data_IF_332972236147
#
_entry.id   IF_332972236147
#
_cell.length_a   1.000
_cell.length_b   1.000
_cell.length_c   1.000
_cell.angle_alpha   90.00
_cell.angle_beta   90.00
_cell.angle_gamma   90.00
#
_symmetry.space_group_name_H-M   'P 1'
#
loop_
_entity.id
_entity.type
_entity.pdbx_description
1 polymer ?
#
# COMPACT_ATOMS: atom_id res chain seq x y z
N UNK A 1 5.23 -12.89 34.49
CA UNK A 1 4.41 -12.22 35.49
C UNK A 1 4.34 -11.44 36.95
N UNK A 2 5.79 -12.66 37.36
CA UNK A 2 6.34 -12.17 38.45
C UNK A 2 7.07 -10.60 38.86
N UNK A 3 8.09 -10.73 38.16
CA UNK A 3 8.62 -9.45 37.45
C UNK A 3 7.53 -7.98 37.04
N UNK A 4 6.94 -7.92 37.08
CA UNK A 4 5.62 -6.88 36.83
C UNK A 4 4.36 -6.62 38.49
N UNK A 5 4.84 -7.36 39.14
CA UNK A 5 3.92 -6.86 40.57
C UNK A 5 4.90 -5.87 41.17
N UNK A 6 5.95 -5.83 41.15
CA UNK A 6 6.58 -4.63 41.85
C UNK A 6 7.57 -3.85 41.14
N UNK A 7 7.42 -3.39 39.63
CA UNK A 7 7.96 -2.83 38.67
C UNK A 7 7.25 -1.07 39.11
N UNK A 8 8.05 -0.08 38.94
CA UNK A 8 7.44 1.29 39.47
C UNK A 8 7.00 1.76 38.08
N UNK A 9 6.23 2.69 38.39
CA UNK A 9 5.51 3.19 37.22
C UNK A 9 6.63 4.06 35.82
N UNK A 10 8.01 4.04 36.46
CA UNK A 10 8.79 4.75 35.60
C UNK A 10 9.18 3.29 34.81
N UNK A 11 9.06 2.15 35.18
CA UNK A 11 10.29 0.76 34.53
C UNK A 11 8.56 0.58 33.72
N UNK A 12 7.54 1.27 34.11
CA UNK A 12 5.81 0.31 33.18
C UNK A 12 5.63 1.08 32.12
N UNK A 13 6.83 2.51 32.31
CA UNK A 13 6.40 3.47 30.91
C UNK A 13 7.55 3.04 29.82
N UNK A 14 8.82 2.74 30.97
CA UNK A 14 9.92 2.40 29.87
C UNK A 14 9.54 1.17 29.00
N UNK A 15 8.91 0.23 29.93
CA UNK A 15 8.60 -1.25 28.40
C UNK A 15 7.56 -0.97 27.82
N UNK A 16 6.41 0.18 28.10
CA UNK A 16 5.24 0.27 27.46
C UNK A 16 6.31 1.25 25.95
N UNK A 17 6.78 2.04 26.26
CA UNK A 17 7.56 2.54 25.26
C UNK A 17 8.57 1.69 24.20
N UNK A 18 9.45 0.92 25.07
CA UNK A 18 10.24 0.06 24.09
C UNK A 18 9.05 -1.26 23.27
N UNK A 19 8.01 -1.53 23.67
CA UNK A 19 6.99 -2.39 22.90
C UNK A 19 6.67 -1.69 21.82
N UNK A 20 6.17 -0.11 21.98
CA UNK A 20 5.25 0.94 21.16
C UNK A 20 6.45 0.88 19.90
N UNK A 21 7.91 1.00 20.50
CA UNK A 21 9.37 1.07 19.23
C UNK A 21 9.26 0.18 18.76
N UNK A 22 9.15 -1.04 19.18
CA UNK A 22 9.15 -2.51 18.35
C UNK A 22 7.77 -2.72 17.59
N UNK A 23 6.69 -2.34 18.36
CA UNK A 23 5.22 -2.58 17.05
C UNK A 23 5.73 -1.28 15.90
N UNK A 24 5.95 -0.35 16.03
CA UNK A 24 6.42 0.58 15.23
C UNK A 24 7.40 0.01 14.03
N UNK A 25 8.58 -0.44 14.78
CA UNK A 25 9.53 -1.15 13.83
C UNK A 25 8.85 -2.69 12.67
N UNK A 26 8.21 -3.01 13.43
CA UNK A 26 7.30 -4.38 12.70
C UNK A 26 6.48 -3.32 11.93
N UNK A 27 5.44 -2.13 12.32
CA UNK A 27 4.46 -1.66 10.74
C UNK A 27 5.22 -1.08 9.90
N UNK A 28 6.18 -0.13 10.36
CA UNK A 28 6.89 1.21 9.32
C UNK A 28 7.26 0.47 7.67
N UNK A 29 6.34 0.88 6.70
CA UNK A 29 6.99 0.71 5.39
C UNK A 29 7.93 1.45 4.70
N UNK A 30 8.51 1.61 3.96
CA UNK A 30 9.42 1.71 2.78
C UNK A 30 9.23 2.44 1.60
N UNK A 31 9.27 3.37 1.09
CA UNK A 31 9.45 3.73 -0.19
C UNK A 31 10.50 3.92 -0.86
N UNK A 32 11.17 3.50 -2.11
CA UNK A 32 12.47 3.20 -2.68
C UNK A 32 11.94 4.11 -3.91
N UNK A 33 12.17 5.67 -4.76
CA UNK A 33 11.45 5.97 -5.60
C UNK A 33 12.30 4.81 -7.33
N UNK A 34 13.44 4.78 -7.38
CA UNK A 34 14.12 3.82 -8.12
C UNK A 34 13.08 2.33 -8.41
N UNK A 35 12.53 1.47 -6.85
CA UNK A 35 11.61 0.51 -7.42
C UNK A 35 10.50 0.93 -7.62
N UNK A 36 10.15 2.29 -7.50
CA UNK A 36 8.79 2.58 -8.01
C UNK A 36 8.99 2.99 -9.53
N UNK A 37 9.86 3.96 -10.13
CA UNK A 37 10.07 4.12 -11.41
C UNK A 37 10.08 2.61 -12.39
N UNK A 38 11.18 1.48 -11.51
CA UNK A 38 11.02 0.25 -12.59
C UNK A 38 9.48 -0.05 -12.29
N UNK A 39 8.73 -0.28 -11.34
CA UNK A 39 7.27 -0.79 -11.10
C UNK A 39 6.46 -0.21 -11.84
N UNK A 40 6.58 1.23 -12.18
CA UNK A 40 6.00 1.39 -13.21
C UNK A 40 6.04 1.36 -14.91
N UNK A 41 7.42 0.69 -14.83
CA UNK A 41 7.64 0.63 -16.24
C UNK A 41 6.74 -0.94 -16.61
N UNK A 42 7.36 -2.17 -15.35
CA UNK A 42 7.32 -3.59 -15.80
C UNK A 42 6.00 -4.21 -15.36
N UNK A 43 5.27 -3.17 -14.56
CA UNK A 43 4.20 -4.11 -13.70
C UNK A 43 3.41 -4.02 -14.61
N UNK A 44 3.03 -2.58 -15.45
CA UNK A 44 2.10 -2.43 -16.44
C UNK A 44 2.08 -3.79 -17.86
N UNK A 45 3.32 -3.54 -17.97
CA UNK A 45 3.71 -4.79 -19.01
C UNK A 45 3.84 -6.23 -18.93
N UNK A 46 3.87 -6.62 -17.85
CA UNK A 46 3.54 -7.97 -17.22
C UNK A 46 2.35 -8.27 -16.84
N UNK A 47 1.38 -7.25 -16.56
CA UNK A 47 0.15 -7.00 -16.16
C UNK A 47 -0.42 -7.76 -17.92
N UNK A 48 -0.66 -6.36 -18.82
CA UNK A 48 -0.71 -6.71 -19.92
C UNK A 48 -0.35 -8.47 -20.54
N UNK A 49 0.59 -9.01 -21.04
CA UNK A 49 1.18 -9.86 -21.14
C UNK A 49 0.05 -11.06 -20.48
N UNK A 50 -0.33 -10.89 -19.63
CA UNK A 50 -1.02 -12.10 -18.27
C UNK A 50 -2.69 -11.66 -19.22
N UNK A 51 -3.30 -10.27 -19.09
CA UNK A 51 -4.72 -10.61 -19.61
C UNK A 51 -4.95 -10.71 -21.01
N UNK A 52 -3.63 -10.55 -21.56
CA UNK A 52 -4.16 -10.71 -23.34
C UNK A 52 -4.07 -12.66 -23.33
N UNK A 53 -3.02 -13.45 -22.49
CA UNK A 53 -2.96 -14.88 -22.30
C UNK A 53 -3.90 -15.31 -22.02
N UNK A 54 -4.63 -14.49 -21.03
CA UNK A 54 -6.32 -15.06 -20.45
C UNK A 54 -7.25 -14.62 -21.07
N UNK A 55 -6.89 -14.15 -22.16
CA UNK A 55 -8.01 -13.52 -23.13
C UNK A 55 -8.25 -14.88 -24.92
N UNK A 56 -9.40 -15.70 -24.41
CA UNK A 56 -8.57 -16.66 -26.19
C UNK A 56 -9.24 -16.34 -27.05
N UNK A 57 -9.65 -15.25 -27.69
CA UNK A 57 -9.80 -14.88 -28.67
C UNK A 57 -8.49 -14.14 -29.50
N UNK A 58 -7.57 -13.76 -28.79
CA UNK A 58 -6.71 -12.62 -28.97
C UNK A 58 -4.98 -12.91 -29.18
N UNK A 59 -4.51 -14.13 -28.92
CA UNK A 59 -3.87 -15.00 -29.02
C UNK A 59 -2.68 -14.90 -30.32
N UNK A 60 -3.44 -14.37 -31.58
CA UNK A 60 -2.97 -14.90 -32.94
C UNK A 60 -2.21 -13.28 -33.24
N UNK A 61 -1.85 -12.59 -32.60
CA UNK A 61 -1.19 -11.52 -32.79
C UNK A 61 -0.33 -10.64 -32.62
N UNK A 62 1.18 -10.65 -32.69
CA UNK A 62 2.33 -10.52 -31.99
C UNK A 62 2.01 -8.53 -31.68
N UNK A 63 0.86 -8.02 -32.49
CA UNK A 63 1.02 -6.77 -32.44
C UNK A 63 -0.18 -6.35 -30.74
N UNK A 64 -0.72 -7.69 -30.44
CA UNK A 64 -1.10 -7.85 -29.25
C UNK A 64 -0.33 -7.60 -28.18
N UNK A 65 0.73 -8.22 -28.14
CA UNK A 65 1.73 -7.92 -27.06
C UNK A 65 2.06 -6.62 -26.69
N UNK A 66 2.40 -5.58 -27.89
CA UNK A 66 2.86 -4.32 -27.75
C UNK A 66 2.13 -3.34 -27.30
N UNK A 67 0.63 -3.67 -27.34
CA UNK A 67 -0.71 -2.86 -26.57
C UNK A 67 0.16 -2.60 -25.24
N UNK A 68 0.17 -1.75 -24.14
CA UNK A 68 0.52 -1.39 -23.06
C UNK A 68 -0.66 -1.31 -22.53
N UNK A 69 -0.72 -1.87 -20.82
CA UNK A 69 -1.67 -1.85 -19.77
C UNK A 69 -2.91 -0.87 -20.18
N UNK A 70 -2.23 0.43 -20.50
CA UNK A 70 -2.94 1.87 -20.77
C UNK A 70 -3.86 1.71 -21.79
N UNK A 71 -4.28 0.80 -22.23
CA UNK A 71 -4.99 0.18 -23.45
C UNK A 71 -6.21 -0.52 -22.80
N UNK A 72 -6.02 -1.19 -21.86
CA UNK A 72 -6.78 -1.79 -21.01
C UNK A 72 -7.42 -0.90 -19.85
N UNK A 73 -6.69 0.15 -19.31
CA UNK A 73 -7.22 0.84 -18.36
C UNK A 73 -7.76 1.61 -18.80
N UNK A 74 -8.58 2.40 -18.28
CA UNK A 74 -9.77 3.38 -18.80
C UNK A 74 -10.01 4.15 -17.13
N UNK A 75 -9.54 5.47 -17.22
CA UNK A 75 -9.61 6.50 -16.41
C UNK A 75 -10.60 7.04 -16.35
N UNK A 76 -11.85 7.25 -15.96
CA UNK A 76 -13.30 8.09 -15.93
C UNK A 76 -13.36 8.81 -14.49
N UNK A 77 -13.63 10.07 -14.81
CA UNK A 77 -13.82 11.29 -14.07
C UNK A 77 -13.46 12.11 -13.83
N UNK A 78 -13.77 13.18 -12.83
CA UNK A 78 -12.83 13.94 -12.53
C UNK A 78 -11.26 14.35 -12.01
N UNK A 79 -10.60 13.56 -13.14
CA UNK A 79 -8.80 13.46 -12.36
C UNK A 79 -8.31 15.34 -12.45
N UNK A 80 -8.68 16.25 -13.14
CA UNK A 80 -8.27 16.98 -12.86
C UNK A 80 -8.76 17.64 -11.22
N UNK A 81 -10.28 17.65 -10.92
CA UNK A 81 -10.88 18.09 -9.38
C UNK A 81 -9.91 17.32 -8.46
N UNK A 82 -9.65 15.92 -8.54
CA UNK A 82 -8.72 15.35 -7.60
C UNK A 82 -7.16 16.13 -7.89
N UNK A 83 -6.79 15.99 -8.78
CA UNK A 83 -5.41 16.93 -8.78
C UNK A 83 -5.13 18.32 -7.99
N UNK A 84 -6.28 18.82 -8.31
CA UNK A 84 -6.49 20.33 -7.42
C UNK A 84 -6.74 19.94 -5.93
N UNK A 85 -7.25 18.98 -5.76
CA UNK A 85 -7.61 18.32 -4.01
C UNK A 85 -5.78 18.09 -3.71
N UNK A 86 -4.79 17.72 -4.28
CA UNK A 86 -3.47 18.08 -3.63
C UNK A 86 -2.85 19.16 -3.43
N UNK A 87 -3.17 20.48 -3.86
CA UNK A 87 -2.83 21.73 -3.56
C UNK A 87 -3.55 22.24 -2.47
N UNK A 88 -4.70 21.39 -2.01
CA UNK A 88 -5.76 21.59 -0.63
C UNK A 88 -5.19 20.93 0.88
N UNK A 89 -4.44 20.09 0.65
CA UNK A 89 -4.39 18.74 1.39
C UNK A 89 -3.70 17.40 0.90
N UNK A 90 -3.73 16.68 2.46
CA UNK A 90 -3.34 15.52 2.20
C UNK A 90 -4.52 14.69 1.33
N UNK A 91 -3.98 13.87 0.32
CA UNK A 91 -5.41 12.79 -0.28
C UNK A 91 -5.68 11.60 0.70
N UNK A 92 -6.82 11.32 0.96
CA UNK A 92 -7.20 9.74 1.48
C UNK A 92 -7.73 9.23 0.74
N UNK A 93 -7.61 8.21 -0.03
CA UNK A 93 -8.01 7.30 -1.32
C UNK A 93 -8.81 6.15 -1.28
N UNK A 94 -10.61 6.48 -1.33
CA UNK A 94 -10.96 5.25 -0.25
C UNK A 94 -11.85 4.49 -1.91
N UNK A 95 -10.89 3.55 -2.37
CA UNK A 95 -11.56 2.36 -3.16
C UNK A 95 -12.49 1.53 -2.41
N UNK A 96 -13.57 0.72 -3.56
CA UNK A 96 -14.08 -0.50 -3.18
C UNK A 96 -12.97 -1.71 -3.69
N UNK A 97 -13.07 -2.95 -2.75
CA UNK A 97 -11.90 -4.03 -2.94
C UNK A 97 -12.71 -4.96 -3.50
N UNK A 98 -12.42 -5.84 -4.27
CA UNK A 98 -13.15 -7.05 -4.41
C UNK A 98 -12.14 -7.67 -5.54
N UNK A 99 -11.07 -7.56 -5.13
CA UNK A 99 -9.52 -8.49 -6.26
C UNK A 99 -8.55 -7.98 -5.44
N UNK A 100 -7.79 -9.40 -5.35
CA UNK A 100 -6.55 -8.78 -5.12
C UNK A 100 -5.49 -8.05 -6.06
N UNK A 101 -6.02 -8.10 -6.99
CA UNK A 101 -5.67 -7.05 -8.61
C UNK A 101 -5.67 -5.20 -8.22
N UNK A 102 -7.03 -5.14 -7.70
CA UNK A 102 -7.45 -3.72 -7.27
C UNK A 102 -6.51 -3.02 -6.80
N UNK A 103 -5.18 -3.03 -6.00
CA UNK A 103 -4.00 -2.74 -5.35
C UNK A 103 -3.12 -2.25 -6.87
N UNK A 104 -2.81 -2.99 -7.39
CA UNK A 104 -1.74 -3.05 -8.58
C UNK A 104 -2.46 -1.89 -9.71
N UNK A 105 -3.96 -2.56 -10.09
CA UNK A 105 -4.83 -1.25 -10.87
C UNK A 105 -4.20 -0.54 -10.42
N UNK A 106 -5.01 -0.18 -9.26
CA UNK A 106 -5.19 1.04 -8.56
C UNK A 106 -3.79 2.16 -8.68
N UNK A 107 -2.95 1.28 -8.00
CA UNK A 107 -1.33 2.12 -8.29
C UNK A 107 -1.05 2.47 -9.52
N UNK A 108 -0.85 1.67 -10.46
CA UNK A 108 -0.91 1.91 -12.14
C UNK A 108 -1.66 3.24 -12.63
N UNK A 109 -3.13 3.14 -11.98
CA UNK A 109 -3.96 4.72 -12.22
C UNK A 109 -3.71 5.79 -11.38
N UNK A 110 -2.97 5.64 -10.35
CA UNK A 110 -2.49 6.58 -9.94
C UNK A 110 -1.40 7.52 -10.58
N UNK A 111 -0.73 6.41 -10.97
CA UNK A 111 0.56 7.19 -11.94
C UNK A 111 0.37 7.77 -12.84
N UNK A 112 -0.56 7.33 -13.60
CA UNK A 112 -1.59 7.98 -15.15
C UNK A 112 -2.08 8.93 -14.31
N UNK A 113 -2.62 9.34 -13.69
CA UNK A 113 -3.64 10.48 -13.31
C UNK A 113 -2.28 11.53 -12.67
N UNK A 114 -0.87 11.37 -12.77
CA UNK A 114 0.13 12.17 -12.09
C UNK A 114 0.03 12.09 -11.14
N UNK A 115 -0.39 11.80 -10.11
CA UNK A 115 -0.34 11.89 -8.41
C UNK A 115 0.67 10.79 -8.08
N UNK A 116 1.30 11.87 -7.08
CA UNK A 116 2.04 11.36 -5.78
C UNK A 116 2.01 9.79 -5.81
N UNK A 117 2.77 9.07 -5.27
CA UNK A 117 2.32 7.56 -4.90
C UNK A 117 1.68 7.53 -3.67
N UNK A 118 1.02 6.81 -3.37
CA UNK A 118 0.18 6.64 -1.73
C UNK A 118 1.21 5.35 -0.74
N UNK A 119 0.56 5.95 0.39
CA UNK A 119 0.83 4.62 1.53
C UNK A 119 -0.43 4.02 1.68
N UNK A 120 -0.20 2.74 2.61
CA UNK A 120 -1.51 1.82 2.23
C UNK A 120 -1.43 0.66 3.22
N UNK A 121 -1.94 0.25 3.97
CA UNK A 121 -1.95 -0.78 4.99
C UNK A 121 -2.16 -2.54 4.04
N UNK A 122 -1.10 -3.00 4.11
CA UNK A 122 -1.19 -4.38 3.77
C UNK A 122 -1.00 -5.51 4.47
N UNK A 123 -1.28 -6.31 4.75
CA UNK A 123 -2.41 -7.84 5.55
C UNK A 123 -0.20 -8.57 5.23
N UNK A 124 0.08 -9.25 6.43
CA UNK A 124 1.42 -9.81 6.21
C UNK A 124 1.54 -10.93 5.38
N UNK A 125 0.10 -11.85 5.15
CA UNK A 125 0.26 -12.30 3.91
C UNK A 125 0.85 -12.26 2.38
N UNK A 126 0.75 -10.74 2.15
CA UNK A 126 1.43 -10.16 1.01
C UNK A 126 3.21 -10.27 1.03
N UNK A 127 3.50 -10.50 2.24
CA UNK A 127 4.78 -10.62 2.58
C UNK A 127 5.13 -11.95 2.25
N UNK A 128 4.18 -12.62 2.31
CA UNK A 128 4.91 -14.16 1.99
C UNK A 128 5.68 -14.72 0.90
N UNK A 129 5.30 -14.04 0.01
CA UNK A 129 5.71 -14.46 -1.77
C UNK A 129 7.07 -13.45 -1.63
N UNK A 130 8.45 -13.75 -2.39
CA UNK A 130 9.33 -13.22 -2.38
C UNK A 130 8.91 -11.92 -3.52
N UNK A 131 8.17 -11.78 -4.66
CA UNK A 131 8.58 -10.83 -5.67
C UNK A 131 7.46 -9.88 -4.95
N UNK A 132 5.90 -10.53 -4.23
CA UNK A 132 5.49 -9.30 -3.65
C UNK A 132 5.73 -8.39 -2.64
N UNK A 133 6.73 -9.23 -2.02
CA UNK A 133 7.39 -9.01 -0.64
C UNK A 133 8.36 -7.70 -0.81
N UNK A 134 9.03 -8.02 -2.08
CA UNK A 134 10.30 -7.02 -2.45
C UNK A 134 9.49 -5.78 -3.07
N UNK A 135 8.45 -6.22 -3.66
CA UNK A 135 7.56 -4.41 -4.16
C UNK A 135 6.52 -4.13 -2.48
N UNK A 136 6.13 -4.60 -1.80
CA UNK A 136 5.46 -4.12 -0.75
C UNK A 136 6.57 -3.06 0.18
N UNK A 137 7.32 -4.02 0.15
CA UNK A 137 8.72 -3.44 1.32
C UNK A 137 9.46 -2.17 0.45
N UNK A 138 8.86 -1.83 -0.92
CA UNK A 138 9.61 -0.59 -1.36
C UNK A 138 8.62 -0.27 -2.23
N UNK A 139 7.42 -0.18 -1.80
CA UNK A 139 6.47 1.02 -2.45
C UNK A 139 5.56 1.43 -2.09
N UNK A 140 5.53 1.70 -0.54
CA UNK A 140 4.76 2.72 0.62
C UNK A 140 4.02 1.67 1.53
N UNK A 141 4.04 0.53 1.09
CA UNK A 141 2.99 -0.67 2.01
C UNK A 141 3.90 -0.51 3.55
N UNK A 142 2.64 -0.50 4.38
CA UNK A 142 3.15 -0.95 5.52
C UNK A 142 2.37 -1.85 6.00
N UNK A 143 3.13 -2.65 7.22
CA UNK A 143 2.60 -4.53 7.49
C UNK A 143 1.75 -3.88 8.79
N UNK A 144 0.48 -4.61 8.05
CA UNK A 144 -0.75 -4.99 8.86
C UNK A 144 -1.03 -6.47 9.82
N UNK A 145 -0.48 -6.75 10.84
CA UNK A 145 -0.83 -8.00 11.23
C UNK A 145 -2.47 -7.50 11.94
N UNK A 146 -2.89 -8.87 11.33
CA UNK A 146 -4.79 -8.91 11.45
C UNK A 146 -4.80 -9.73 12.10
N UNK A 147 -3.74 -10.52 13.41
CA UNK A 147 -3.94 -11.77 14.06
C UNK A 147 -3.41 -11.33 15.30
N UNK A 148 -2.65 -9.75 15.34
CA UNK A 148 -2.36 -9.41 16.45
C UNK A 148 -3.65 -8.35 17.24
N UNK A 149 -4.08 -8.71 18.35
CA UNK A 149 -5.38 -8.21 18.98
C UNK A 149 -5.00 -7.52 20.30
N UNK A 150 -3.60 -7.02 20.54
CA UNK A 150 -3.37 -6.26 21.47
C UNK A 150 -3.28 -5.10 21.66
N UNK A 151 -4.25 -4.25 22.40
CA UNK A 151 -4.52 -2.65 22.23
C UNK A 151 -3.34 -1.81 21.91
N UNK A 152 -2.28 -1.99 22.47
CA UNK A 152 -0.99 -0.79 21.43
C UNK A 152 -0.99 -1.16 20.69
N UNK A 153 -0.46 -2.11 20.27
CA UNK A 153 -0.63 -2.60 18.38
C UNK A 153 -1.35 -1.50 17.86
N UNK A 154 -2.87 -1.62 18.64
CA UNK A 154 -3.49 -0.98 17.34
C UNK A 154 -3.80 0.29 17.68
N UNK A 155 -3.65 1.01 18.84
CA UNK A 155 -2.61 2.27 18.63
C UNK A 155 -1.85 2.72 18.29
N UNK A 156 -0.42 2.05 18.41
CA UNK A 156 0.55 2.21 17.41
C UNK A 156 0.13 2.34 16.05
N UNK A 157 -0.27 1.16 15.61
CA UNK A 157 -0.92 0.76 13.78
C UNK A 157 -1.99 2.49 13.35
N UNK A 158 -3.06 3.03 14.61
CA UNK A 158 -3.26 4.26 14.40
C UNK A 158 -2.37 5.54 14.03
N UNK A 159 -1.55 5.54 15.11
CA UNK A 159 -0.54 6.85 15.47
C UNK A 159 -0.07 6.93 14.31
N UNK A 160 0.70 5.74 13.72
CA UNK A 160 1.68 5.78 12.69
C UNK A 160 0.60 6.13 11.41
N UNK A 161 -0.59 5.48 10.92
CA UNK A 161 -1.20 6.32 10.37
C UNK A 161 -1.52 7.42 9.84
N UNK A 162 -1.89 8.18 11.11
CA UNK A 162 -2.28 9.70 11.70
C UNK A 162 -1.18 10.73 11.11
N UNK A 163 0.53 10.36 11.87
CA UNK A 163 1.51 10.77 11.75
C UNK A 163 1.79 10.75 9.98
N UNK A 164 1.42 9.75 9.44
CA UNK A 164 2.05 9.76 7.74
C UNK A 164 0.96 10.83 7.26
N UNK A 165 -0.34 10.92 7.88
CA UNK A 165 -1.49 12.12 7.07
C UNK A 165 -0.43 13.58 7.37
N UNK A 166 -0.48 13.70 8.80
CA UNK A 166 0.20 14.85 9.46
C UNK A 166 1.69 15.31 8.17
N UNK A 167 2.31 14.18 7.75
CA UNK A 167 3.74 14.41 7.13
C UNK A 167 3.41 14.51 5.95
N UNK A 168 2.41 14.41 5.30
CA UNK A 168 1.57 15.29 3.86
C UNK A 168 1.99 13.54 2.76
N UNK A 169 2.21 12.73 3.40
CA UNK A 169 1.58 11.34 3.07
C UNK A 169 0.34 10.79 2.35
N UNK A 170 -0.01 10.83 0.95
CA UNK A 170 -1.11 10.63 0.63
C UNK A 170 -1.48 8.92 0.91
N UNK A 171 -2.66 8.70 1.60
CA UNK A 171 -2.90 7.05 1.48
C UNK A 171 -3.99 7.03 1.13
N UNK A 172 -3.91 5.50 0.57
CA UNK A 172 -4.87 4.41 0.43
C UNK A 172 -5.24 3.50 1.35
N UNK A 173 -6.49 3.58 1.45
CA UNK A 173 -7.44 2.69 2.59
C UNK A 173 -8.44 1.69 1.55
N UNK A 174 -8.67 0.53 1.59
CA UNK A 174 -9.43 -0.11 1.68
C UNK A 174 -10.66 -0.84 2.74
N UNK A 175 -12.02 0.12 2.74
CA UNK A 175 -12.77 -0.33 3.97
C UNK A 175 -13.59 -2.14 3.57
N UNK A 176 -13.40 -2.37 3.27
CA UNK A 176 -14.11 -3.52 3.14
C UNK A 176 -13.25 -4.69 2.99
N UNK A 177 -11.97 -4.48 2.68
CA UNK A 177 -10.84 -5.97 2.53
C UNK A 177 -11.14 -6.70 3.52
N UNK A 178 -11.47 -7.74 3.07
CA UNK A 178 -11.33 -9.20 3.77
C UNK A 178 -10.22 -9.85 4.17
#
# INVERSE_FOLDING_TARGET
QKRLRHASARDLRELLDQIALRFAAEIVGNFDDRVYKFSTTVIPTGLSVLLTAMSPGKLGSLSSLRRGLSDHVQIQGSVDHVRKLLDKGTLVVVPTHSSHLDSIVLGYAVHLMGLPPLLYGAGLNLFNNPVTSFFMNNLGAYRVDRKKTAGLYKEVLKEYATVALELDYNNLFFPGGT
#
